data_IF_996745535920
#
_entry.id   IF_996745535920
#
_cell.length_a   1.000
_cell.length_b   1.000
_cell.length_c   1.000
_cell.angle_alpha   90.00
_cell.angle_beta   90.00
_cell.angle_gamma   90.00
#
_symmetry.space_group_name_H-M   'P 1'
#
loop_
_entity.id
_entity.type
_entity.pdbx_description
1 polymer ?
#
# COMPACT_ATOMS: atom_id res chain seq x y z
N UNK A 1 -6.45 13.41 27.68
CA UNK A 1 -5.67 11.63 28.33
C UNK A 1 -4.14 12.03 27.74
N UNK A 2 -3.48 12.18 29.00
CA UNK A 2 -2.02 12.19 29.37
C UNK A 2 -1.73 11.37 27.92
N UNK A 3 -0.61 11.83 27.39
CA UNK A 3 0.18 10.65 26.91
C UNK A 3 1.30 9.99 27.34
N UNK A 4 0.81 8.53 27.93
CA UNK A 4 1.93 7.98 28.84
C UNK A 4 2.88 7.28 27.95
N UNK A 5 3.96 7.67 28.27
CA UNK A 5 5.60 7.78 27.71
C UNK A 5 5.98 6.32 27.50
N UNK A 6 6.38 5.87 26.30
CA UNK A 6 6.86 4.74 26.50
C UNK A 6 7.92 4.05 27.49
N UNK A 7 8.06 2.75 28.14
CA UNK A 7 9.33 2.19 28.74
C UNK A 7 10.65 2.86 28.07
N UNK A 8 11.76 2.63 28.63
CA UNK A 8 13.14 2.81 28.17
C UNK A 8 13.68 1.82 27.06
N UNK A 9 13.72 2.06 26.07
CA UNK A 9 13.79 1.30 24.96
C UNK A 9 15.01 0.44 25.31
N UNK A 10 14.62 -1.08 24.48
CA UNK A 10 15.53 -2.22 25.07
C UNK A 10 16.99 -2.38 24.41
N UNK A 11 17.38 -1.49 23.02
CA UNK A 11 18.46 -1.76 22.44
C UNK A 11 18.46 -0.29 21.97
N UNK A 12 20.06 0.19 21.90
CA UNK A 12 20.27 1.60 21.09
C UNK A 12 19.85 0.92 19.64
N UNK A 13 19.74 0.21 18.83
CA UNK A 13 19.45 -0.11 17.23
C UNK A 13 18.01 0.68 16.83
N UNK A 14 17.10 0.20 18.18
CA UNK A 14 15.63 0.69 18.10
C UNK A 14 15.50 2.26 17.98
N UNK A 15 14.89 3.13 17.27
CA UNK A 15 14.26 4.43 16.93
C UNK A 15 13.76 4.60 17.76
N UNK A 16 13.27 5.77 18.86
CA UNK A 16 12.74 5.99 19.64
C UNK A 16 10.78 6.01 19.08
N UNK A 17 11.19 6.51 17.60
CA UNK A 17 9.74 6.30 16.73
C UNK A 17 9.29 5.07 16.65
N UNK A 18 9.84 4.26 16.51
CA UNK A 18 9.15 2.40 16.21
C UNK A 18 9.31 2.04 17.59
N UNK A 19 10.06 2.04 18.86
CA UNK A 19 9.50 1.66 20.60
C UNK A 19 8.10 2.78 20.20
N UNK A 20 7.58 3.94 20.39
CA UNK A 20 6.77 4.43 20.76
C UNK A 20 5.16 3.82 19.56
N UNK A 21 5.84 3.92 18.52
CA UNK A 21 4.64 2.91 17.85
C UNK A 21 4.48 1.47 18.70
N UNK A 22 5.66 0.24 18.90
CA UNK A 22 5.32 -0.49 19.52
C UNK A 22 4.65 -0.44 20.69
N UNK A 23 4.82 0.69 21.52
CA UNK A 23 3.93 0.83 22.69
C UNK A 23 2.31 0.91 22.88
N UNK A 24 2.53 2.02 21.40
CA UNK A 24 0.82 2.17 21.09
C UNK A 24 0.02 0.99 20.24
N UNK A 25 1.16 0.02 20.13
CA UNK A 25 0.16 -0.90 19.54
C UNK A 25 -0.43 -1.70 20.26
N UNK A 26 0.36 -2.11 21.33
CA UNK A 26 -0.22 -2.84 22.70
C UNK A 26 -1.52 -2.31 22.53
N UNK A 27 -1.76 -0.83 22.84
CA UNK A 27 -3.15 -0.56 23.66
C UNK A 27 -4.23 -0.72 21.80
N UNK A 28 -4.13 -1.12 20.85
CA UNK A 28 -5.19 -1.11 19.92
C UNK A 28 -5.89 -2.40 19.43
N UNK A 29 -5.22 -3.74 20.36
CA UNK A 29 -5.93 -5.01 20.23
C UNK A 29 -5.48 -5.60 21.67
N UNK A 30 -6.76 -6.83 21.63
CA UNK A 30 -6.38 -7.50 22.98
C UNK A 30 -4.78 -8.95 22.51
N UNK A 31 -4.42 -9.39 21.53
CA UNK A 31 -3.54 -9.95 20.53
C UNK A 31 -2.27 -9.37 20.85
N UNK A 32 -2.18 -7.60 20.90
CA UNK A 32 -0.61 -7.04 21.08
C UNK A 32 -0.73 -6.83 22.83
N UNK A 33 -1.36 -7.14 23.56
CA UNK A 33 -1.42 -6.78 25.25
C UNK A 33 -0.20 -7.67 25.01
N UNK A 34 0.57 -6.51 25.99
CA UNK A 34 2.13 -7.09 26.46
C UNK A 34 3.26 -7.12 25.25
N UNK A 35 2.74 -6.63 24.04
CA UNK A 35 3.80 -7.18 22.62
C UNK A 35 5.34 -6.27 22.45
N UNK A 36 5.56 -5.31 23.42
CA UNK A 36 6.29 -4.54 23.22
C UNK A 36 7.30 -4.96 24.42
N UNK A 37 6.90 -5.50 25.68
CA UNK A 37 7.69 -6.31 26.47
C UNK A 37 8.30 -7.78 25.77
N UNK A 38 7.51 -8.56 25.26
CA UNK A 38 7.83 -9.75 24.57
C UNK A 38 8.86 -9.34 23.38
N UNK A 39 8.74 -8.11 22.60
CA UNK A 39 9.81 -7.68 22.09
C UNK A 39 11.08 -7.57 22.30
N UNK A 40 10.45 -6.63 23.54
CA UNK A 40 12.13 -6.93 24.12
C UNK A 40 12.52 -8.17 24.86
N UNK A 41 11.96 -9.10 25.08
CA UNK A 41 12.40 -10.32 25.15
C UNK A 41 13.29 -10.86 24.19
N UNK A 42 12.61 -10.77 23.09
CA UNK A 42 13.67 -11.67 21.42
C UNK A 42 14.32 -10.23 20.75
N UNK A 43 14.95 -9.64 21.35
CA UNK A 43 15.35 -8.36 20.91
C UNK A 43 16.40 -8.74 19.56
N UNK A 44 17.26 -9.73 19.99
CA UNK A 44 17.94 -10.84 19.14
C UNK A 44 17.73 -10.91 17.68
N UNK A 45 16.32 -11.46 17.94
CA UNK A 45 15.73 -11.95 17.06
C UNK A 45 15.31 -10.48 15.97
N UNK A 46 14.37 -9.94 16.44
CA UNK A 46 13.90 -8.47 16.06
C UNK A 46 15.13 -7.59 15.53
N UNK A 47 16.12 -7.78 15.97
CA UNK A 47 17.67 -7.20 15.40
C UNK A 47 17.66 -8.12 13.68
N UNK A 48 17.36 -9.25 14.11
CA UNK A 48 17.29 -9.90 12.22
C UNK A 48 16.23 -9.39 11.38
N UNK A 49 15.28 -9.62 11.90
CA UNK A 49 14.31 -9.14 10.77
C UNK A 49 14.27 -7.22 10.81
N UNK A 50 14.72 -6.18 11.78
CA UNK A 50 15.47 -4.88 11.43
C UNK A 50 16.09 -4.72 10.65
N UNK A 51 17.58 -5.69 10.34
CA UNK A 51 18.41 -5.86 9.50
C UNK A 51 18.02 -6.04 8.42
N UNK A 52 17.25 -6.90 7.94
CA UNK A 52 16.92 -7.85 6.78
C UNK A 52 16.35 -6.76 5.55
N UNK A 53 16.73 -7.16 4.12
CA UNK A 53 16.25 -6.59 3.16
C UNK A 53 14.50 -6.75 2.75
N UNK A 54 14.22 -8.09 3.22
CA UNK A 54 13.13 -8.66 3.28
C UNK A 54 12.48 -9.29 4.29
N UNK A 55 11.96 -8.38 5.46
CA UNK A 55 11.93 -8.69 6.70
C UNK A 55 10.43 -9.65 7.03
N UNK A 56 9.55 -9.74 5.69
CA UNK A 56 8.41 -10.46 5.65
C UNK A 56 8.46 -12.11 5.15
N UNK A 57 9.56 -11.94 4.77
CA UNK A 57 10.39 -13.68 4.38
C UNK A 57 10.79 -13.82 5.82
N UNK A 58 11.54 -13.11 6.70
CA UNK A 58 11.36 -14.22 8.30
C UNK A 58 10.59 -14.19 8.83
N UNK A 59 9.39 -13.09 9.28
CA UNK A 59 7.96 -12.89 9.61
C UNK A 59 6.92 -14.44 9.39
N UNK A 60 6.92 -14.39 7.98
CA UNK A 60 6.41 -15.37 7.45
C UNK A 60 7.01 -17.03 7.55
N UNK A 61 8.19 -17.03 8.02
CA UNK A 61 8.91 -18.98 7.85
C UNK A 61 8.83 -18.92 9.54
N UNK A 62 7.97 -20.23 10.01
CA UNK A 62 7.76 -20.62 11.08
C UNK A 62 8.59 -20.84 12.03
N UNK A 63 9.68 -21.34 11.40
CA UNK A 63 11.14 -21.29 12.11
C UNK A 63 12.03 -20.18 12.72
N UNK A 64 11.76 -19.42 12.14
CA UNK A 64 12.71 -18.31 12.07
C UNK A 64 11.64 -16.95 12.33
N UNK A 65 10.36 -16.90 12.68
CA UNK A 65 9.55 -16.02 12.87
C UNK A 65 8.96 -15.47 14.85
N UNK A 66 9.44 -14.27 15.20
CA UNK A 66 9.19 -14.13 16.48
C UNK A 66 8.65 -15.01 17.22
N UNK A 67 8.29 -15.42 18.17
CA UNK A 67 7.45 -15.92 19.20
C UNK A 67 6.34 -14.93 19.90
N UNK A 68 6.58 -13.87 19.93
CA UNK A 68 5.90 -12.73 19.92
C UNK A 68 4.72 -12.59 19.18
N UNK A 69 5.08 -12.89 17.91
CA UNK A 69 4.11 -12.76 16.60
C UNK A 69 2.98 -13.82 16.92
N UNK A 70 2.65 -15.32 17.44
CA UNK A 70 2.37 -16.24 17.77
C UNK A 70 0.99 -15.79 17.75
N UNK A 71 -0.02 -16.65 16.77
CA UNK A 71 -1.37 -16.15 16.69
C UNK A 71 -1.76 -14.91 16.26
N UNK A 72 -1.06 -14.09 15.80
CA UNK A 72 -1.37 -13.17 15.19
C UNK A 72 -1.76 -13.31 13.54
N UNK A 73 -2.71 -12.39 13.17
CA UNK A 73 -3.15 -12.82 11.54
C UNK A 73 -2.03 -12.29 10.48
N UNK A 74 -2.18 -12.58 9.12
CA UNK A 74 -1.13 -11.95 8.36
C UNK A 74 -1.43 -10.40 8.07
N UNK A 75 -2.20 -9.57 8.33
CA UNK A 75 -2.77 -8.55 8.37
C UNK A 75 -1.96 -7.87 10.22
N UNK A 76 -2.33 -8.55 11.27
CA UNK A 76 -1.40 -8.40 12.10
C UNK A 76 0.10 -7.86 12.18
N UNK A 77 0.24 -9.06 11.12
CA UNK A 77 1.80 -9.21 10.57
C UNK A 77 2.54 -7.93 10.62
N UNK A 78 1.32 -7.15 9.31
CA UNK A 78 1.84 -5.89 8.61
C UNK A 78 1.58 -4.68 9.02
N UNK A 79 0.95 -4.86 10.77
CA UNK A 79 1.17 -3.96 11.30
C UNK A 79 2.27 -3.84 12.68
N UNK A 80 2.58 -5.08 12.62
CA UNK A 80 4.03 -4.75 13.57
C UNK A 80 4.93 -4.63 13.10
N UNK A 81 4.93 -4.91 11.38
CA UNK A 81 6.10 -4.54 10.79
C UNK A 81 6.33 -3.18 10.46
N UNK A 82 5.14 -2.26 10.41
CA UNK A 82 4.97 -0.77 9.90
C UNK A 82 5.32 -0.05 11.13
N UNK A 83 5.43 -0.76 12.52
CA UNK A 83 6.10 -0.25 13.08
C UNK A 83 7.79 0.02 13.17
N UNK A 84 8.51 -1.39 12.93
CA UNK A 84 9.56 -1.31 12.59
C UNK A 84 10.41 -1.28 11.52
N UNK A 85 9.46 -1.47 10.42
CA UNK A 85 10.31 -1.54 9.59
C UNK A 85 8.80 -0.83 8.44
N UNK A 86 8.72 0.50 8.72
CA UNK A 86 7.68 1.77 7.59
C UNK A 86 8.22 1.43 6.01
N UNK A 87 8.92 1.55 5.56
CA UNK A 87 9.52 1.30 4.26
C UNK A 87 9.29 -0.03 3.80
N UNK A 88 9.03 -1.10 4.41
CA UNK A 88 8.50 -2.43 4.24
C UNK A 88 7.04 -2.71 3.95
N UNK A 89 5.99 -1.72 4.27
CA UNK A 89 4.59 -1.73 4.65
C UNK A 89 4.10 -1.69 3.23
N UNK A 90 4.30 -0.88 2.51
CA UNK A 90 4.04 -1.12 0.65
C UNK A 90 4.26 -2.65 0.39
N UNK A 91 5.34 -2.70 -0.09
CA UNK A 91 5.50 -4.69 -0.57
C UNK A 91 4.54 -5.36 0.51
N UNK A 92 4.63 -5.55 1.96
CA UNK A 92 3.71 -6.66 2.41
C UNK A 92 2.16 -6.22 2.51
N UNK A 93 1.98 -5.51 2.34
CA UNK A 93 0.52 -5.28 2.36
C UNK A 93 0.15 -5.53 0.48
N UNK A 94 1.57 -5.34 -0.65
CA UNK A 94 0.63 -6.26 -1.86
C UNK A 94 1.08 -7.28 -1.87
N UNK A 95 1.95 -8.18 -1.02
CA UNK A 95 2.12 -9.35 -0.79
C UNK A 95 0.55 -9.91 -0.22
N UNK A 96 -0.09 -9.28 0.64
CA UNK A 96 -1.43 -9.49 1.99
C UNK A 96 -2.45 -9.56 0.56
N UNK A 97 -2.78 -8.77 0.17
CA UNK A 97 -3.77 -8.52 -1.15
C UNK A 97 -3.55 -9.60 -1.74
N UNK A 98 -2.51 -9.70 -2.51
CA UNK A 98 -2.22 -10.93 -3.70
C UNK A 98 -2.22 -12.32 -2.53
N UNK A 99 -2.24 -12.65 -1.38
CA UNK A 99 -2.57 -14.17 -0.70
C UNK A 99 -4.23 -13.87 0.17
N UNK A 100 -5.09 -13.02 -0.10
CA UNK A 100 -6.47 -13.16 0.35
C UNK A 100 -6.87 -13.19 -1.10
N UNK A 101 -6.99 -11.61 -1.96
CA UNK A 101 -7.74 -11.42 -3.31
C UNK A 101 -7.10 -11.80 -4.22
N UNK A 102 -5.97 -12.18 -4.41
CA UNK A 102 -5.27 -12.56 -5.94
C UNK A 102 -4.47 -11.62 -6.27
N UNK A 103 -3.45 -11.81 -7.20
CA UNK A 103 -2.78 -11.09 -7.61
C UNK A 103 -3.21 -10.12 -8.89
N UNK A 104 -4.46 -10.49 -9.26
CA UNK A 104 -5.14 -9.32 -9.95
C UNK A 104 -5.82 -7.71 -9.49
N UNK A 105 -5.30 -8.25 -7.97
CA UNK A 105 -6.25 -6.96 -7.09
C UNK A 105 -4.86 -6.07 -6.58
N UNK A 106 -3.72 -6.73 -7.29
CA UNK A 106 -2.28 -5.70 -6.88
C UNK A 106 -1.60 -5.18 -8.49
N UNK A 107 -1.75 -6.29 -9.82
CA UNK A 107 -1.49 -5.63 -11.05
C UNK A 107 -2.33 -4.57 -11.69
N UNK A 108 -1.60 -3.45 -11.74
CA UNK A 108 -2.64 -2.63 -12.93
C UNK A 108 -3.15 -3.60 -14.00
N UNK A 109 -4.31 -2.93 -14.05
CA UNK A 109 -5.28 -3.63 -15.75
C UNK A 109 -4.74 -3.14 -17.00
N UNK A 110 -4.43 -3.85 -17.98
CA UNK A 110 -4.41 -2.82 -19.27
C UNK A 110 -5.35 -1.78 -19.64
N UNK A 111 -4.55 -0.77 -20.22
CA UNK A 111 -5.81 0.20 -20.56
C UNK A 111 -6.74 -0.26 -21.57
N UNK A 112 -8.07 0.04 -21.17
CA UNK A 112 -8.90 -0.84 -21.97
C UNK A 112 -9.63 0.48 -22.65
N UNK A 113 -9.88 1.30 -23.61
CA UNK A 113 -10.59 2.26 -23.80
C UNK A 113 -11.61 1.42 -25.08
N UNK A 114 -11.78 0.28 -25.68
CA UNK A 114 -12.45 -0.39 -26.07
C UNK A 114 -14.19 -0.93 -24.97
N UNK A 115 -13.51 -1.77 -24.08
CA UNK A 115 -14.30 -1.88 -22.73
C UNK A 115 -15.16 -1.02 -22.33
N UNK A 116 -14.00 0.34 -22.11
CA UNK A 116 -14.43 1.75 -21.76
C UNK A 116 -15.64 2.33 -22.14
N UNK A 117 -15.06 2.30 -23.77
CA UNK A 117 -16.05 2.72 -24.34
C UNK A 117 -17.59 2.80 -24.71
N UNK A 118 -18.12 0.77 -24.54
CA UNK A 118 -18.98 0.19 -24.24
C UNK A 118 -19.64 0.38 -23.03
N UNK A 119 -18.96 0.58 -21.99
CA UNK A 119 -20.04 1.26 -20.65
C UNK A 119 -20.34 2.84 -20.68
N UNK A 120 -19.83 3.16 -21.61
CA UNK A 120 -20.39 4.86 -21.74
C UNK A 120 -21.41 5.15 -22.61
N UNK A 121 -22.21 6.40 -22.55
CA UNK A 121 -23.23 6.82 -23.21
C UNK A 121 -22.96 8.20 -23.21
N UNK A 122 -24.14 9.26 -24.03
CA UNK A 122 -24.43 10.18 -23.96
C UNK A 122 -24.62 11.00 -22.30
N UNK A 123 -24.90 10.30 -21.69
CA UNK A 123 -25.07 10.69 -20.25
C UNK A 123 -23.91 10.34 -19.38
N UNK A 124 -22.70 9.45 -19.89
CA UNK A 124 -21.45 9.06 -18.99
C UNK A 124 -20.61 9.46 -19.34
N UNK A 125 -20.20 10.20 -19.68
CA UNK A 125 -18.94 10.95 -20.44
C UNK A 125 -17.78 10.01 -20.12
N UNK A 126 -17.12 10.06 -20.99
CA UNK A 126 -14.90 9.26 -20.75
C UNK A 126 -14.08 10.40 -20.31
N UNK A 127 -13.78 10.10 -18.96
CA UNK A 127 -12.58 11.27 -18.63
C UNK A 127 -10.99 10.48 -18.96
N UNK A 128 -9.99 10.91 -19.20
CA UNK A 128 -9.00 10.59 -19.03
C UNK A 128 -7.90 11.33 -18.52
N UNK A 129 -7.46 10.46 -16.98
CA UNK A 129 -6.70 11.04 -16.35
C UNK A 129 -5.36 10.67 -16.39
N UNK A 130 -4.74 11.52 -16.89
CA UNK A 130 -3.18 11.88 -17.54
C UNK A 130 -1.92 11.92 -16.33
N UNK A 131 -0.79 11.26 -16.47
CA UNK A 131 0.35 10.98 -16.05
C UNK A 131 1.27 12.58 -16.86
N UNK A 132 1.90 12.76 -16.78
CA UNK A 132 3.14 14.05 -17.54
C UNK A 132 3.47 12.63 -18.71
N UNK A 133 3.59 13.32 -19.84
CA UNK A 133 4.16 12.64 -20.62
C UNK A 133 3.23 11.35 -20.91
N UNK A 134 2.32 11.21 -20.72
CA UNK A 134 1.24 10.36 -21.42
C UNK A 134 0.26 10.94 -22.58
N UNK A 135 0.62 9.99 -23.70
CA UNK A 135 -0.91 10.64 -24.61
C UNK A 135 -2.01 10.23 -25.15
N UNK A 136 -3.16 9.77 -24.55
CA UNK A 136 -3.73 9.10 -24.86
C UNK A 136 -4.66 9.42 -26.02
N UNK A 137 -4.43 10.87 -26.72
CA UNK A 137 -5.24 11.50 -28.12
C UNK A 137 -4.78 10.78 -29.36
N UNK A 138 -3.64 9.74 -29.46
CA UNK A 138 -3.31 9.42 -30.31
C UNK A 138 -3.93 7.40 -30.76
N UNK A 139 -4.46 7.29 -29.55
CA UNK A 139 -5.09 6.26 -29.19
C UNK A 139 -6.71 6.02 -29.35
N UNK A 140 -7.64 7.28 -29.11
CA UNK A 140 -8.48 8.00 -29.01
C UNK A 140 -9.01 7.89 -30.35
N UNK A 141 -8.11 8.99 -31.03
CA UNK A 141 -8.51 9.13 -32.74
C UNK A 141 -8.16 8.18 -33.50
N UNK A 142 -7.53 6.95 -33.16
CA UNK A 142 -7.21 5.70 -34.16
C UNK A 142 -8.67 4.92 -33.75
N UNK A 143 -8.88 4.86 -32.20
CA UNK A 143 -10.08 3.92 -31.77
C UNK A 143 -11.48 4.89 -32.30
N UNK A 144 -11.55 6.00 -32.87
CA UNK A 144 -12.54 6.82 -33.22
C UNK A 144 -12.71 6.79 -34.91
N UNK A 145 -11.77 6.60 -35.27
CA UNK A 145 -11.52 6.40 -36.84
C UNK A 145 -11.98 4.92 -36.99
N UNK A 146 -11.59 4.11 -36.35
CA UNK A 146 -11.87 2.40 -36.33
C UNK A 146 -13.44 1.67 -36.50
N UNK A 147 -13.80 3.26 -35.18
CA UNK A 147 -15.52 3.41 -35.01
C UNK A 147 -16.17 4.06 -36.49
N UNK A 148 -15.74 4.75 -37.17
CA UNK A 148 -16.12 5.61 -37.96
C UNK A 148 -16.94 7.07 -37.49
N UNK A 149 -16.22 7.16 -36.13
CA UNK A 149 -16.86 8.30 -35.39
C UNK A 149 -15.89 9.55 -35.61
N UNK A 150 -16.49 10.83 -35.80
CA UNK A 150 -15.72 11.84 -35.79
C UNK A 150 -15.46 12.81 -34.25
N UNK A 151 -14.12 12.86 -34.26
CA UNK A 151 -13.86 13.58 -32.56
C UNK A 151 -13.43 15.13 -33.25
N UNK A 152 -14.40 15.81 -32.37
CA UNK A 152 -13.82 17.36 -32.27
C UNK A 152 -13.30 17.46 -31.02
N UNK A 153 -12.10 18.53 -31.55
CA UNK A 153 -11.19 18.47 -30.05
C UNK A 153 -11.25 20.08 -30.08
N UNK A 154 -11.17 20.23 -28.35
CA UNK A 154 -10.89 21.49 -27.97
C UNK A 154 -9.83 21.37 -27.23
N UNK A 155 -9.10 22.40 -27.52
CA UNK A 155 -8.07 22.75 -26.11
C UNK A 155 -8.48 23.76 -24.63
N UNK A 156 -8.27 23.50 -23.32
CA UNK A 156 -8.94 24.09 -22.40
C UNK A 156 -7.34 24.63 -22.49
N UNK A 157 -7.60 26.05 -22.42
CA UNK A 157 -6.42 27.15 -21.59
C UNK A 157 -7.19 28.41 -21.32
N UNK A 158 -6.38 29.14 -20.86
CA UNK A 158 -6.45 30.59 -20.48
C UNK A 158 -6.85 31.28 -21.89
N UNK A 159 -8.15 31.86 -21.37
CA UNK A 159 -8.89 32.74 -22.76
C UNK A 159 -9.39 31.75 -24.01
N UNK A 160 -10.16 30.34 -23.14
CA UNK A 160 -10.27 29.54 -24.02
C UNK A 160 -12.26 29.61 -23.63
N UNK A 161 -12.79 30.64 -23.51
CA UNK A 161 -14.03 31.01 -22.93
C UNK A 161 -15.27 30.89 -24.53
N UNK A 162 -16.02 31.34 -24.77
CA UNK A 162 -17.73 30.63 -24.91
C UNK A 162 -17.69 29.93 -25.84
N UNK A 163 -16.16 28.98 -26.55
CA UNK A 163 -16.49 27.96 -27.56
C UNK A 163 -16.04 26.53 -27.00
N UNK A 164 -16.70 26.32 -25.66
CA UNK A 164 -16.66 24.61 -25.35
C UNK A 164 -17.80 25.15 -24.96
#
# INVERSE_FOLDING_TARGET
LAREDPPPKPADWVPDRCWGELFRLNKTHERYEGFHEKFAEEIGTWRKVYDDVAPMRIIKDENTRPKAMEGLTDFQDVLVLRCIRPDRVVPATLDFITSKLGEKFVTPPPFDLGGSYADSNSLSPLIFILSPGADPGSALYKFAAEKGKEVNGISLGQGQGPKA
#
